data_IF_569611225035
#
_entry.id   IF_569611225035
#
_cell.length_a   1.000
_cell.length_b   1.000
_cell.length_c   1.000
_cell.angle_alpha   90.00
_cell.angle_beta   90.00
_cell.angle_gamma   90.00
#
_symmetry.space_group_name_H-M   'P 1'
#
loop_
_entity.id
_entity.type
_entity.pdbx_description
1 polymer ?
#
# COMPACT_ATOMS: atom_id res chain seq x y z
N UNK A 1 7.63 -4.23 36.34
CA UNK A 1 6.95 -2.58 36.27
C UNK A 1 8.24 -1.60 34.97
N UNK A 2 7.75 -2.01 33.72
CA UNK A 2 8.34 -0.89 33.00
C UNK A 2 7.65 0.38 32.27
N UNK A 3 7.31 1.29 32.36
CA UNK A 3 6.92 2.54 31.68
C UNK A 3 6.48 1.98 30.02
N UNK A 4 5.64 2.15 29.44
CA UNK A 4 5.12 2.36 28.76
C UNK A 4 5.31 4.05 28.20
N UNK A 5 6.24 5.22 27.67
CA UNK A 5 6.76 5.82 27.06
C UNK A 5 5.31 6.29 25.91
N UNK A 6 4.18 6.79 26.39
CA UNK A 6 3.73 7.39 25.17
C UNK A 6 4.50 8.68 24.59
N UNK A 7 5.00 7.99 23.52
CA UNK A 7 5.91 9.28 22.29
C UNK A 7 5.01 10.06 21.33
N UNK A 8 3.90 10.85 22.30
CA UNK A 8 3.03 12.00 21.29
C UNK A 8 4.15 12.53 20.69
N UNK A 9 4.72 12.62 19.20
CA UNK A 9 5.20 13.66 18.33
C UNK A 9 4.81 14.57 17.95
N UNK A 10 4.74 15.92 18.69
CA UNK A 10 4.29 16.98 18.29
C UNK A 10 5.01 16.83 17.10
N UNK A 11 4.91 17.75 15.79
CA UNK A 11 5.70 18.00 14.44
C UNK A 11 5.88 19.12 15.28
N UNK A 12 6.92 19.69 15.27
CA UNK A 12 7.53 21.01 15.27
C UNK A 12 7.74 21.28 14.03
N UNK A 13 6.84 22.03 13.39
CA UNK A 13 7.10 23.16 12.27
C UNK A 13 8.58 23.17 12.47
N UNK A 14 9.63 22.92 11.77
CA UNK A 14 10.64 23.54 11.27
C UNK A 14 11.01 24.75 10.67
N UNK A 15 11.37 25.81 11.20
CA UNK A 15 11.43 27.25 10.43
C UNK A 15 12.08 27.07 9.11
N UNK A 16 11.64 26.52 8.53
CA UNK A 16 11.85 26.46 6.79
C UNK A 16 10.67 27.70 5.98
N UNK A 17 10.14 27.98 6.82
CA UNK A 17 8.85 28.52 5.92
C UNK A 17 8.83 30.55 5.27
N UNK A 18 9.98 30.44 5.09
CA UNK A 18 10.47 31.89 5.11
C UNK A 18 10.61 32.34 3.50
N UNK A 19 10.47 31.92 2.71
CA UNK A 19 10.72 31.68 1.48
C UNK A 19 9.78 31.32 0.29
N UNK A 20 8.40 30.67 1.04
CA UNK A 20 7.29 30.53 0.00
C UNK A 20 6.45 31.87 -0.20
N UNK A 21 6.59 32.10 -1.31
CA UNK A 21 5.63 33.69 -2.11
C UNK A 21 3.92 33.25 -1.99
N UNK A 22 3.53 33.62 -1.23
CA UNK A 22 1.87 33.75 -1.22
C UNK A 22 1.58 34.32 -2.57
N UNK A 23 0.86 33.64 -2.85
CA UNK A 23 0.64 34.58 -4.34
C UNK A 23 -0.65 35.39 -3.83
N UNK A 24 -0.88 36.44 -4.35
CA UNK A 24 -2.06 37.56 -3.75
C UNK A 24 -3.65 36.90 -3.74
N UNK A 25 -4.33 36.88 -2.44
CA UNK A 25 -5.58 36.27 -2.23
C UNK A 25 -5.64 35.55 -1.02
N UNK A 26 -4.73 34.71 -1.02
CA UNK A 26 -5.09 33.39 0.13
C UNK A 26 -4.59 33.69 1.27
N UNK A 27 -5.38 33.37 2.72
CA UNK A 27 -4.65 33.24 4.05
C UNK A 27 -4.28 32.60 4.23
N UNK A 28 -3.13 32.48 5.16
CA UNK A 28 -2.04 31.34 5.70
C UNK A 28 -2.55 29.69 5.80
N UNK A 29 -3.83 29.91 6.41
CA UNK A 29 -4.61 28.78 6.89
C UNK A 29 -5.57 27.70 5.68
N UNK A 30 -5.60 29.50 4.54
CA UNK A 30 -5.94 28.58 3.00
C UNK A 30 -5.11 27.57 2.58
N UNK A 31 -3.72 29.10 2.32
CA UNK A 31 -2.11 28.09 1.89
C UNK A 31 -2.47 27.16 2.49
N UNK A 32 -2.07 26.97 3.51
CA UNK A 32 -1.68 25.34 4.43
C UNK A 32 -2.67 24.17 4.22
N UNK A 33 -4.33 24.63 3.98
CA UNK A 33 -4.96 24.21 3.60
C UNK A 33 -4.86 23.35 2.44
N UNK A 34 -4.60 23.91 0.77
CA UNK A 34 -4.34 23.77 -0.31
C UNK A 34 -2.73 22.86 -0.39
N UNK A 35 -1.72 23.45 0.46
CA UNK A 35 -1.00 22.37 0.17
C UNK A 35 -1.00 21.06 0.89
N UNK A 36 -2.01 21.19 1.88
CA UNK A 36 -2.22 19.70 2.88
C UNK A 36 -3.47 18.83 1.47
N UNK A 37 -4.05 19.57 0.79
CA UNK A 37 -4.94 19.20 -0.18
C UNK A 37 -4.20 19.06 -1.60
N UNK A 38 -3.11 18.82 -1.45
CA UNK A 38 -2.43 18.41 -2.66
C UNK A 38 -2.56 17.47 -3.06
N UNK A 39 -3.51 16.96 -4.21
CA UNK A 39 -3.90 15.11 -4.64
C UNK A 39 -2.59 14.50 -5.45
N UNK A 40 -2.48 13.27 -4.82
CA UNK A 40 -1.53 12.36 -5.58
C UNK A 40 -1.49 12.81 -6.61
N UNK A 41 -0.17 12.71 -7.38
CA UNK A 41 0.01 12.97 -8.21
C UNK A 41 0.30 11.66 -9.41
N UNK A 42 -0.28 11.22 -10.13
CA UNK A 42 -0.43 10.03 -11.53
C UNK A 42 0.06 10.39 -12.53
N UNK A 43 0.95 9.89 -13.02
CA UNK A 43 1.82 9.83 -14.58
C UNK A 43 0.16 10.13 -15.30
N UNK A 44 0.38 10.30 -16.56
CA UNK A 44 -0.66 10.74 -17.55
C UNK A 44 -0.61 9.57 -17.89
N UNK A 45 -1.67 8.91 -18.63
CA UNK A 45 -2.16 8.06 -19.59
C UNK A 45 -3.44 8.34 -20.69
N UNK A 46 -2.79 8.03 -21.62
CA UNK A 46 -3.74 7.85 -22.88
C UNK A 46 -4.99 7.49 -22.74
N UNK A 47 -5.30 6.28 -21.83
CA UNK A 47 -6.46 5.66 -21.81
C UNK A 47 -6.33 4.38 -20.49
N UNK A 48 -7.39 4.42 -19.88
CA UNK A 48 -6.99 3.05 -19.04
C UNK A 48 -6.36 2.27 -19.44
N UNK A 49 -6.58 1.63 -20.06
CA UNK A 49 -6.21 0.55 -21.37
C UNK A 49 -4.57 0.28 -21.54
N UNK A 50 -3.85 1.47 -21.80
CA UNK A 50 -2.79 2.09 -21.68
C UNK A 50 -2.21 1.61 -20.61
N UNK A 51 -2.62 2.42 -19.58
CA UNK A 51 -2.48 1.62 -18.01
C UNK A 51 -2.48 0.29 -17.38
N UNK A 52 -3.20 -0.31 -18.28
CA UNK A 52 -3.35 -1.67 -17.97
C UNK A 52 -2.03 -2.55 -18.51
N UNK A 53 -1.94 -2.03 -19.93
CA UNK A 53 -0.98 -2.90 -20.85
C UNK A 53 0.41 -2.76 -20.35
N UNK A 54 1.04 -1.30 -19.73
CA UNK A 54 1.86 -1.22 -18.94
C UNK A 54 2.28 -1.17 -18.03
N UNK A 55 1.22 -1.96 -16.72
CA UNK A 55 1.19 -2.45 -15.76
C UNK A 55 1.71 -3.96 -15.96
N UNK A 56 1.20 -4.52 -16.87
CA UNK A 56 1.01 -6.02 -17.19
C UNK A 56 2.50 -6.13 -18.11
N UNK A 57 3.11 -5.52 -18.62
CA UNK A 57 4.42 -5.56 -18.99
C UNK A 57 5.43 -6.13 -18.01
N UNK A 58 5.18 -5.50 -16.53
CA UNK A 58 6.05 -5.52 -15.58
C UNK A 58 6.54 -6.88 -15.27
N UNK A 59 5.80 -7.59 -15.37
CA UNK A 59 5.72 -9.09 -15.04
C UNK A 59 4.57 -10.15 -15.94
N UNK A 60 5.03 -9.74 -16.93
CA UNK A 60 4.18 -10.92 -18.10
C UNK A 60 4.74 -12.45 -17.81
N UNK A 61 3.76 -13.13 -18.14
CA UNK A 61 4.52 -15.13 -17.86
C UNK A 61 5.04 -15.39 -18.85
N UNK A 62 5.34 -14.59 -19.56
CA UNK A 62 6.82 -14.80 -20.88
C UNK A 62 8.25 -13.68 -20.25
N UNK A 63 8.03 -13.42 -18.98
CA UNK A 63 9.32 -12.34 -18.70
C UNK A 63 9.84 -13.36 -17.72
N UNK A 64 11.20 -13.19 -17.84
CA UNK A 64 12.84 -13.86 -17.29
C UNK A 64 12.50 -13.43 -15.71
N UNK A 65 11.81 -12.07 -15.37
CA UNK A 65 11.42 -11.95 -13.92
C UNK A 65 10.57 -13.28 -13.57
N UNK A 66 9.31 -12.96 -14.47
CA UNK A 66 8.18 -13.54 -13.87
C UNK A 66 9.05 -15.57 -13.21
N UNK A 67 9.30 -15.64 -14.60
CA UNK A 67 10.04 -17.42 -14.18
C UNK A 67 11.16 -17.28 -13.07
N UNK A 68 11.85 -16.27 -12.56
CA UNK A 68 12.72 -16.37 -11.21
C UNK A 68 11.65 -15.91 -10.35
N UNK A 69 10.62 -15.14 -10.74
CA UNK A 69 9.60 -15.00 -9.43
C UNK A 69 8.90 -16.25 -8.69
N UNK A 70 8.94 -17.27 -9.76
CA UNK A 70 8.56 -18.66 -9.35
C UNK A 70 9.64 -19.84 -9.06
N UNK A 71 11.12 -18.87 -9.13
CA UNK A 71 12.00 -20.37 -8.93
C UNK A 71 13.11 -19.81 -7.79
N UNK A 72 13.98 -19.02 -8.47
CA UNK A 72 14.87 -18.28 -7.66
C UNK A 72 14.64 -17.18 -6.04
N UNK A 73 13.64 -16.61 -6.57
CA UNK A 73 13.27 -15.80 -6.00
C UNK A 73 12.21 -16.21 -5.07
N UNK A 74 11.70 -16.89 -5.02
CA UNK A 74 10.39 -17.72 -4.41
C UNK A 74 10.89 -17.48 -2.89
N UNK A 75 11.76 -18.23 -2.53
CA UNK A 75 12.10 -18.89 -0.88
C UNK A 75 12.66 -17.16 -0.45
N UNK A 76 13.57 -16.79 -1.38
CA UNK A 76 14.10 -15.00 -0.39
C UNK A 76 12.52 -14.45 -0.77
N UNK A 77 11.34 -14.26 -1.48
CA UNK A 77 10.22 -12.94 -1.58
C UNK A 77 9.46 -13.71 -0.12
N UNK A 78 9.29 -15.29 0.07
CA UNK A 78 8.85 -16.05 1.27
C UNK A 78 9.25 -15.70 2.42
N UNK A 79 11.18 -15.57 2.67
CA UNK A 79 11.74 -14.96 3.80
C UNK A 79 10.96 -13.62 4.07
N UNK A 80 10.74 -12.42 3.32
CA UNK A 80 10.66 -11.73 3.58
C UNK A 80 9.37 -10.98 3.70
N UNK A 81 8.37 -11.59 3.21
CA UNK A 81 7.12 -11.31 3.83
C UNK A 81 6.84 -12.03 5.52
N UNK A 82 7.19 -13.03 5.38
CA UNK A 82 7.29 -14.06 6.63
C UNK A 82 7.98 -13.23 7.60
N UNK A 83 9.15 -12.21 7.71
CA UNK A 83 9.91 -11.31 8.41
C UNK A 83 8.58 -10.23 8.80
N UNK A 84 7.99 -9.56 7.38
CA UNK A 84 7.07 -8.13 7.13
C UNK A 84 5.94 -8.57 7.93
N UNK A 85 5.32 -10.06 8.47
CA UNK A 85 3.66 -10.58 8.80
C UNK A 85 4.08 -10.65 10.15
N UNK A 86 5.08 -11.30 10.98
CA UNK A 86 5.82 -11.39 11.71
C UNK A 86 5.22 -10.99 13.25
N UNK A 87 5.47 -9.08 12.91
CA UNK A 87 4.53 -8.38 13.94
C UNK A 87 3.00 -8.79 14.26
N UNK A 88 2.81 -9.70 13.29
CA UNK A 88 1.18 -9.25 13.06
C UNK A 88 0.42 -10.34 13.43
N UNK A 89 1.42 -11.22 13.67
CA UNK A 89 0.84 -12.75 14.02
C UNK A 89 -0.08 -13.57 15.05
N UNK A 90 -0.58 -12.44 16.19
CA UNK A 90 -1.39 -12.23 17.06
C UNK A 90 -2.71 -12.14 16.50
N UNK A 91 -2.72 -10.91 15.09
CA UNK A 91 -3.80 -10.51 14.49
C UNK A 91 -4.34 -11.78 13.52
N UNK A 92 -3.25 -12.22 12.45
CA UNK A 92 -3.45 -13.02 11.27
C UNK A 92 -3.88 -14.76 12.13
N UNK A 93 -3.42 -14.54 13.51
CA UNK A 93 -4.11 -15.91 13.90
C UNK A 93 -5.71 -15.76 14.26
N UNK A 94 -6.37 -14.61 14.27
CA UNK A 94 -7.81 -14.73 14.22
C UNK A 94 -8.27 -14.01 12.85
N UNK A 95 -7.40 -14.39 12.29
CA UNK A 95 -8.04 -14.00 10.75
C UNK A 95 -8.71 -15.05 9.80
N UNK A 96 -9.22 -15.27 9.06
CA UNK A 96 -10.02 -16.50 8.31
C UNK A 96 -9.36 -16.25 6.59
N UNK A 97 -9.74 -15.26 6.52
CA UNK A 97 -9.86 -14.42 4.80
C UNK A 97 -8.87 -13.07 5.07
N UNK A 98 -7.86 -13.06 4.04
CA UNK A 98 -7.19 -12.10 3.48
C UNK A 98 -7.43 -12.33 2.03
N UNK A 99 -6.68 -10.50 1.72
CA UNK A 99 -6.40 -10.76 0.44
C UNK A 99 -5.46 -9.52 0.52
N UNK A 100 -4.51 -10.50 -0.68
CA UNK A 100 -3.55 -9.28 -1.45
C UNK A 100 -3.53 -8.57 -2.07
N UNK A 101 -3.45 -7.55 -3.05
CA UNK A 101 -3.98 -6.79 -3.79
C UNK A 101 -2.33 -6.53 -4.54
N UNK A 102 -2.20 -7.04 -5.51
CA UNK A 102 -1.34 -7.15 -6.80
C UNK A 102 -0.52 -7.80 -6.27
N UNK A 103 -0.51 -9.24 -5.94
CA UNK A 103 0.06 -10.54 -5.61
C UNK A 103 1.13 -11.31 -6.53
N UNK A 104 1.11 -10.76 -7.20
CA UNK A 104 1.90 -11.06 -8.70
C UNK A 104 1.96 -13.06 -8.40
N UNK A 105 3.32 -13.41 -8.24
CA UNK A 105 2.85 -15.07 -7.74
C UNK A 105 2.72 -15.74 -6.64
N UNK A 106 2.54 -14.51 -6.20
CA UNK A 106 1.18 -15.44 -4.65
C UNK A 106 2.39 -15.55 -3.42
N UNK A 107 3.54 -14.77 -3.17
CA UNK A 107 4.42 -15.52 -1.84
C UNK A 107 3.23 -15.27 -0.72
N UNK A 108 3.30 -13.85 -0.69
CA UNK A 108 2.48 -13.15 0.59
C UNK A 108 1.35 -14.07 0.71
N UNK A 109 0.65 -14.49 0.00
CA UNK A 109 -0.75 -15.25 0.09
C UNK A 109 0.01 -16.58 0.66
N UNK A 110 1.44 -17.45 -0.17
CA UNK A 110 1.77 -18.51 0.64
C UNK A 110 2.20 -18.47 1.94
N UNK A 111 2.56 -17.46 2.08
CA UNK A 111 3.22 -17.43 3.96
C UNK A 111 2.06 -16.68 4.89
N UNK A 112 0.95 -15.80 4.47
CA UNK A 112 -0.28 -15.82 5.21
C UNK A 112 -0.93 -16.96 5.38
N UNK A 113 -1.21 -18.09 4.57
CA UNK A 113 -1.67 -19.43 4.72
C UNK A 113 -0.68 -20.00 5.61
N UNK A 114 0.79 -20.28 5.32
CA UNK A 114 1.70 -20.88 6.27
C UNK A 114 1.50 -20.07 7.92
N UNK A 115 0.80 -19.10 7.65
CA UNK A 115 0.92 -18.37 9.30
C UNK A 115 -0.84 -18.35 9.77
N UNK A 116 -1.73 -19.51 8.93
CA UNK A 116 -2.75 -19.76 9.45
C UNK A 116 -4.42 -19.44 8.88
N UNK A 117 -3.70 -18.00 7.90
CA UNK A 117 -5.04 -17.51 7.42
C UNK A 117 -5.54 -18.05 6.04
N UNK A 118 -5.95 -19.14 6.13
CA UNK A 118 -6.44 -20.44 5.11
C UNK A 118 -7.08 -19.99 3.95
N UNK A 119 -8.43 -18.71 4.35
CA UNK A 119 -8.65 -18.25 3.28
C UNK A 119 -7.64 -16.96 2.63
N UNK A 120 -6.57 -16.91 2.47
CA UNK A 120 -5.47 -15.93 1.99
C UNK A 120 -6.02 -16.30 0.29
N UNK A 121 -5.93 -15.10 -0.26
CA UNK A 121 -5.86 -14.94 -1.80
C UNK A 121 -5.61 -13.73 -2.17
N UNK A 122 -4.87 -14.13 -3.42
CA UNK A 122 -4.31 -12.79 -4.15
C UNK A 122 -5.06 -12.49 -5.53
N UNK A 123 -5.13 -11.19 -5.53
CA UNK A 123 -5.19 -10.88 -7.27
C UNK A 123 -3.75 -10.14 -7.63
N UNK A 124 -4.11 -10.20 -9.41
CA UNK A 124 -3.30 -9.52 -9.92
C UNK A 124 -3.90 -9.18 -11.64
N UNK A 125 -3.29 -8.31 -12.19
CA UNK A 125 -3.47 -8.14 -13.31
C UNK A 125 -3.33 -9.36 -14.58
N UNK A 126 -2.19 -9.94 -13.93
CA UNK A 126 -1.29 -11.27 -14.22
C UNK A 126 -1.40 -12.28 -13.56
N UNK A 127 -2.81 -13.61 -13.62
CA UNK A 127 -2.97 -14.27 -12.46
C UNK A 127 -1.83 -15.48 -12.51
N UNK A 128 -1.87 -15.88 -11.12
CA UNK A 128 -1.03 -16.95 -11.36
C UNK A 128 -1.20 -17.98 -10.29
N UNK A 129 -2.58 -18.94 -10.60
CA UNK A 129 -3.24 -20.00 -9.81
C UNK A 129 -2.37 -20.63 -9.40
N UNK A 130 -3.33 -21.49 -8.16
CA UNK A 130 -4.27 -21.41 -7.47
C UNK A 130 -4.07 -19.79 -6.28
N UNK A 131 -2.99 -19.63 -6.35
CA UNK A 131 -2.82 -18.20 -5.14
C UNK A 131 -3.36 -17.01 -5.35
N UNK A 132 -2.93 -16.84 -7.15
CA UNK A 132 -3.58 -15.69 -7.39
C UNK A 132 -4.83 -15.29 -8.59
N UNK A 133 -5.69 -14.79 -8.15
CA UNK A 133 -6.77 -14.66 -9.10
C UNK A 133 -6.60 -13.19 -10.65
N UNK A 134 -6.99 -13.96 -11.02
CA UNK A 134 -6.91 -12.23 -12.40
C UNK A 134 -8.01 -11.17 -11.62
N UNK A 135 -7.39 -10.38 -11.29
CA UNK A 135 -8.34 -8.96 -11.12
C UNK A 135 -8.03 -7.85 -11.18
N UNK A 136 -8.43 -6.52 -10.92
CA UNK A 136 -8.05 -5.00 -11.15
C UNK A 136 -8.62 -4.53 -9.93
N UNK A 137 -7.79 -3.55 -8.94
CA UNK A 137 -7.74 -3.33 -7.80
C UNK A 137 -8.43 -2.40 -7.88
N UNK A 138 -8.87 -1.68 -8.77
CA UNK A 138 -9.76 -0.37 -8.95
C UNK A 138 -11.36 -0.83 -9.28
N UNK A 139 -11.14 -1.87 -9.15
CA UNK A 139 -12.51 -2.43 -9.20
C UNK A 139 -12.90 -3.83 -9.18
N UNK A 140 -12.94 -4.97 -7.72
CA UNK A 140 -12.85 -6.10 -7.42
C UNK A 140 -14.22 -6.53 -7.30
N UNK A 141 -14.11 -7.98 -7.96
CA UNK A 141 -15.15 -8.78 -8.27
C UNK A 141 -15.31 -9.49 -6.58
N UNK A 142 -14.80 -8.88 -5.48
CA UNK A 142 -15.11 -9.35 -4.42
C UNK A 142 -16.65 -8.94 -3.45
N UNK A 143 -17.67 -9.60 -2.52
CA UNK A 143 -18.33 -8.79 -1.97
C UNK A 143 -18.15 -7.96 -0.75
N UNK A 144 -18.81 -7.07 -0.65
CA UNK A 144 -18.56 -6.23 0.39
C UNK A 144 -18.03 -7.21 1.74
N UNK A 145 -17.29 -6.41 2.77
CA UNK A 145 -17.39 -6.88 4.35
C UNK A 145 -17.00 -8.59 3.78
N UNK A 146 -15.81 -9.02 3.38
CA UNK A 146 -15.62 -10.13 2.80
C UNK A 146 -14.17 -10.53 3.20
N UNK A 147 -13.35 -9.32 4.23
CA UNK A 147 -11.78 -9.85 4.27
C UNK A 147 -11.86 -9.56 5.79
N UNK A 148 -10.84 -10.15 6.54
CA UNK A 148 -10.46 -9.77 7.94
C UNK A 148 -9.07 -9.12 7.90
N UNK A 149 -8.31 -9.45 6.72
CA UNK A 149 -6.91 -8.48 6.57
C UNK A 149 -6.98 -8.18 5.11
N UNK A 150 -6.23 -6.82 4.69
CA UNK A 150 -5.84 -6.66 3.52
C UNK A 150 -4.56 -6.60 3.75
N UNK A 151 -3.73 -6.92 2.60
CA UNK A 151 -2.30 -6.70 1.87
C UNK A 151 -1.97 -5.93 0.93
N UNK A 152 -1.06 -5.02 0.68
CA UNK A 152 -0.41 -4.10 -0.84
C UNK A 152 0.70 -3.83 -0.39
N UNK A 153 1.65 -4.10 -1.17
CA UNK A 153 2.27 -2.73 -1.38
C UNK A 153 2.86 -2.63 -3.13
N UNK A 154 1.80 -2.31 -3.59
CA UNK A 154 1.81 -1.80 -5.20
C UNK A 154 1.02 -0.51 -5.52
N UNK A 155 0.87 0.47 -4.13
CA UNK A 155 0.10 1.33 -3.67
C UNK A 155 0.71 3.05 -5.19
N UNK A 156 2.10 2.75 -5.60
CA UNK A 156 2.85 3.55 -6.17
C UNK A 156 2.18 3.16 -7.28
N UNK A 157 1.85 1.99 -7.99
CA UNK A 157 1.38 1.37 -9.36
C UNK A 157 0.09 1.42 -9.54
N UNK A 158 -0.44 2.53 -8.58
CA UNK A 158 -2.28 2.47 -8.60
C UNK A 158 -2.54 3.80 -9.43
N UNK A 159 -3.62 3.42 -10.50
CA UNK A 159 -3.69 5.03 -11.09
C UNK A 159 -4.83 5.93 -10.57
N UNK A 160 -5.43 5.27 -9.84
CA UNK A 160 -7.03 5.76 -9.47
C UNK A 160 -6.61 5.34 -8.04
N UNK A 161 -5.66 6.18 -7.20
CA UNK A 161 -5.63 6.11 -5.94
C UNK A 161 -7.14 5.88 -4.74
N UNK A 162 -7.85 6.96 -5.31
CA UNK A 162 -9.44 7.30 -4.97
C UNK A 162 -10.06 5.58 -4.21
N UNK A 163 -10.33 5.49 -6.16
CA UNK A 163 -11.14 4.22 -6.45
C UNK A 163 -10.51 2.97 -5.56
N UNK A 164 -8.82 2.57 -5.96
CA UNK A 164 -8.03 1.68 -5.14
C UNK A 164 -8.65 1.72 -3.56
N UNK A 165 -8.51 2.69 -2.65
CA UNK A 165 -8.86 2.71 -0.90
C UNK A 165 -10.54 2.71 -1.27
N UNK A 166 -11.75 3.01 -2.44
CA UNK A 166 -12.85 3.01 -1.96
C UNK A 166 -13.29 1.13 -2.12
N UNK A 167 -12.49 0.32 -2.88
CA UNK A 167 -12.59 -0.75 -3.42
C UNK A 167 -11.92 -1.51 -1.95
N UNK A 168 -10.56 -1.28 -1.18
CA UNK A 168 -10.44 -1.75 -0.06
C UNK A 168 -11.30 -1.69 0.92
N UNK A 169 -11.99 -0.28 1.43
CA UNK A 169 -12.85 0.41 2.07
C UNK A 169 -14.08 -1.05 1.91
N UNK A 170 -14.98 -1.20 0.79
CA UNK A 170 -15.69 -2.39 0.71
C UNK A 170 -15.53 -3.48 1.18
N UNK A 171 -14.33 -4.13 0.79
CA UNK A 171 -14.58 -5.34 0.72
C UNK A 171 -14.01 -5.83 2.18
N UNK A 172 -13.37 -4.57 3.05
CA UNK A 172 -12.84 -5.23 4.14
C UNK A 172 -14.02 -4.95 5.38
N UNK A 173 -13.88 -6.43 6.22
CA UNK A 173 -14.98 -6.13 7.42
C UNK A 173 -15.27 -4.95 8.41
N UNK A 174 -15.88 -4.81 9.07
CA UNK A 174 -15.90 -3.94 10.08
C UNK A 174 -14.76 -4.92 11.42
N UNK A 175 -14.03 -3.96 12.10
CA UNK A 175 -13.01 -4.35 12.58
C UNK A 175 -11.74 -4.61 12.29
N UNK A 176 -12.04 -5.47 10.57
CA UNK A 176 -10.88 -5.54 10.06
C UNK A 176 -9.51 -4.62 9.82
N UNK A 177 -8.18 -5.61 9.62
CA UNK A 177 -6.78 -4.79 9.46
C UNK A 177 -6.70 -4.26 8.35
N UNK A 178 -5.70 -3.29 7.79
CA UNK A 178 -5.31 -3.52 6.54
C UNK A 178 -3.92 -3.13 6.41
N UNK A 179 -3.17 -3.39 6.17
CA UNK A 179 -1.42 -3.75 6.22
C UNK A 179 -0.70 -3.18 4.85
N UNK A 180 -0.57 -1.87 4.54
CA UNK A 180 0.27 -1.58 3.43
C UNK A 180 1.40 -0.96 3.25
N UNK A 181 1.86 -1.50 2.43
CA UNK A 181 3.78 -1.16 2.50
C UNK A 181 3.78 0.02 0.99
N UNK A 182 4.18 1.82 1.62
CA UNK A 182 4.01 2.38 0.68
C UNK A 182 5.51 2.63 0.23
N UNK A 183 5.99 2.82 -1.14
CA UNK A 183 6.78 3.46 -1.32
C UNK A 183 6.28 5.16 -1.70
N UNK A 184 7.18 6.13 -0.96
CA UNK A 184 6.83 7.54 -0.63
C UNK A 184 8.35 7.67 -0.43
N UNK A 185 8.12 8.76 -1.66
CA UNK A 185 8.79 9.59 -2.46
C UNK A 185 8.79 11.12 -1.75
N UNK A 186 9.49 11.55 -0.66
CA UNK A 186 8.96 13.16 -0.30
C UNK A 186 9.90 14.34 -1.44
N UNK A 187 8.50 15.29 -0.86
CA UNK A 187 9.47 16.57 -1.36
C UNK A 187 10.89 16.66 -2.10
N UNK A 188 10.61 16.92 -3.57
CA UNK A 188 12.10 17.42 -4.31
C UNK A 188 12.66 15.94 -4.20
N UNK A 189 12.81 14.70 -3.69
CA UNK A 189 13.42 13.94 -4.32
C UNK A 189 12.41 12.75 -5.38
N UNK A 190 13.29 12.59 -6.30
CA UNK A 190 12.68 11.44 -6.75
C UNK A 190 12.19 10.32 -5.73
N UNK A 191 11.00 9.52 -6.82
CA UNK A 191 10.85 8.26 -6.31
C UNK A 191 11.64 7.42 -6.51
N UNK A 192 11.59 6.56 -5.17
CA UNK A 192 12.73 6.23 -4.34
C UNK A 192 13.54 4.66 -5.37
N UNK A 193 12.65 4.00 -6.04
CA UNK A 193 12.87 3.24 -6.39
C UNK A 193 13.01 3.47 -8.01
N UNK A 194 12.71 4.60 -8.69
CA UNK A 194 12.81 5.46 -9.81
C UNK A 194 12.08 4.57 -11.00
N UNK A 195 11.22 4.03 -10.40
CA UNK A 195 10.24 3.12 -10.81
C UNK A 195 9.67 3.34 -12.54
N UNK A 196 9.94 2.69 -13.33
CA UNK A 196 9.06 3.12 -14.46
C UNK A 196 7.56 2.67 -14.89
N UNK A 197 7.65 1.83 -13.93
CA UNK A 197 6.00 1.21 -13.98
C UNK A 197 5.03 2.77 -12.60
N UNK A 198 5.79 3.33 -12.10
CA UNK A 198 5.24 3.88 -10.86
C UNK A 198 3.70 4.80 -11.74
N UNK A 199 2.63 4.36 -11.48
CA UNK A 199 1.56 4.96 -11.99
C UNK A 199 1.25 6.36 -10.94
N UNK A 200 1.44 6.00 -9.72
CA UNK A 200 1.52 7.37 -8.90
C UNK A 200 2.46 7.92 -7.99
N UNK A 201 2.88 9.13 -7.94
CA UNK A 201 3.99 9.93 -6.70
C UNK A 201 3.18 10.23 -5.51
N UNK A 202 3.65 8.70 -4.50
CA UNK A 202 2.64 9.07 -2.90
C UNK A 202 4.32 10.21 -2.44
N UNK A 203 3.56 11.38 -1.64
CA UNK A 203 4.99 12.27 -1.24
C UNK A 203 4.73 12.15 0.08
N UNK A 204 3.59 11.46 1.10
CA UNK A 204 3.89 11.61 2.58
C UNK A 204 2.35 10.34 2.98
N UNK A 205 2.81 9.53 3.77
CA UNK A 205 1.48 8.61 4.31
C UNK A 205 0.45 9.10 4.25
N UNK A 206 0.14 10.20 4.85
CA UNK A 206 -0.51 10.87 5.48
C UNK A 206 -1.92 11.16 3.83
N UNK A 207 -1.31 11.30 3.13
CA UNK A 207 -2.18 11.27 1.92
C UNK A 207 -3.24 10.13 1.89
N UNK A 208 -2.40 8.87 1.85
CA UNK A 208 -3.20 7.75 2.19
C UNK A 208 -4.17 7.56 3.01
N UNK A 209 -3.77 8.08 4.49
CA UNK A 209 -4.35 8.39 5.73
C UNK A 209 -5.94 9.19 5.27
N UNK A 210 -5.56 10.28 4.86
CA UNK A 210 -7.00 10.99 4.18
C UNK A 210 -7.98 10.33 3.31
N UNK A 211 -7.59 9.79 2.61
CA UNK A 211 -8.29 8.59 1.92
C UNK A 211 -9.18 7.34 2.19
N UNK A 212 -8.78 7.08 3.55
CA UNK A 212 -9.33 6.64 3.97
C UNK A 212 -10.54 6.93 4.98
N UNK A 213 -10.22 8.14 5.64
CA UNK A 213 -10.87 8.87 6.06
C UNK A 213 -11.70 8.84 7.45
N UNK A 214 -12.24 9.20 8.66
CA UNK A 214 -12.40 9.02 10.22
C UNK A 214 -12.92 7.25 10.22
N UNK A 215 -13.70 6.74 9.25
CA UNK A 215 -13.95 5.51 9.64
C UNK A 215 -12.29 4.15 9.76
N UNK A 216 -11.55 4.50 9.97
CA UNK A 216 -10.06 3.93 10.20
C UNK A 216 -9.52 4.66 11.48
N UNK A 217 -8.63 3.61 12.13
CA UNK A 217 -8.17 3.93 13.37
C UNK A 217 -6.30 3.93 12.92
N UNK A 218 -5.23 4.94 12.42
CA UNK A 218 -4.23 4.41 12.53
C UNK A 218 -3.53 3.75 13.76
N UNK A 219 -3.13 2.45 13.16
CA UNK A 219 -2.19 1.36 14.57
C UNK A 219 -0.36 1.76 14.34
N UNK A 220 0.26 2.01 13.17
CA UNK A 220 1.19 2.18 12.98
C UNK A 220 1.37 2.88 11.60
N UNK A 221 2.54 3.77 11.48
CA UNK A 221 2.60 5.06 10.81
C UNK A 221 4.07 5.06 10.65
N UNK A 222 5.01 4.44 9.74
CA UNK A 222 6.68 4.76 10.43
C UNK A 222 7.47 3.71 9.04
N UNK A 223 8.86 4.66 8.99
CA UNK A 223 9.64 3.81 7.64
C UNK A 223 9.84 2.34 8.14
N UNK A 224 9.66 1.46 7.46
CA UNK A 224 10.15 -0.05 7.51
C UNK A 224 11.79 0.17 7.29
N UNK A 225 12.57 -0.04 8.07
CA UNK A 225 13.67 -0.06 7.57
C UNK A 225 14.05 -1.73 7.96
N UNK A 226 14.50 -1.89 6.59
CA UNK A 226 15.03 -3.26 6.09
C UNK A 226 16.35 -3.28 5.23
N UNK A 227 17.11 -4.41 5.97
CA UNK A 227 18.68 -3.75 5.40
C UNK A 227 18.83 -3.77 4.14
N UNK A 228 18.31 -4.55 3.32
CA UNK A 228 18.29 -5.03 2.13
C UNK A 228 17.42 -5.30 1.10
N UNK A 229 16.46 -4.60 1.31
CA UNK A 229 14.78 -4.29 0.73
C UNK A 229 14.58 -2.79 0.54
N UNK A 230 14.38 -2.35 -0.73
CA UNK A 230 13.49 -1.17 -0.37
C UNK A 230 13.19 -0.46 0.32
N UNK A 231 13.39 1.31 0.68
CA UNK A 231 12.64 1.53 2.06
C UNK A 231 11.55 1.54 1.80
N UNK A 232 10.38 0.62 2.18
CA UNK A 232 9.16 0.91 2.65
C UNK A 232 8.63 1.92 3.62
N UNK A 233 7.45 2.39 3.42
CA UNK A 233 6.39 3.07 4.70
C UNK A 233 5.66 2.10 5.21
N UNK A 234 5.59 1.87 5.92
CA UNK A 234 4.81 0.69 6.69
C UNK A 234 3.28 1.63 7.04
N UNK A 235 1.93 1.55 6.69
CA UNK A 235 0.89 2.09 7.06
C UNK A 235 0.07 1.16 7.42
N UNK A 236 -0.25 1.17 9.01
CA UNK A 236 -1.44 -0.21 9.34
C UNK A 236 -2.08 -0.18 9.98
N UNK A 237 -3.50 0.05 9.44
CA UNK A 237 -4.96 0.55 9.84
C UNK A 237 -6.00 -0.69 10.23
N UNK A 238 -6.81 0.04 11.26
CA UNK A 238 -8.18 -1.24 11.42
C UNK A 238 -9.17 0.20 11.19
N UNK A 239 -10.24 -0.42 10.61
CA UNK A 239 -11.09 -0.28 10.21
C UNK A 239 -11.97 -0.24 11.56
N UNK A 240 -13.39 0.37 11.82
CA UNK A 240 -14.01 0.95 13.02
C UNK A 240 -14.86 -0.23 12.68
N UNK A 241 -15.47 -0.29 14.33
CA UNK A 241 -16.36 -1.83 14.45
C UNK A 241 -17.91 -1.42 13.77
#
# INVERSE_FOLDING_TARGET
MSKLTTSARKYAASTALDSLSIGPGLTHTEALAKELAMPIETRPYASYDQYIQHQKSKADHGTPLYAKLLTDLWEPDCAGFRENFKPYKDILANCQDALCLGARTGQEVHVLREMGVAGAIGIDLVPTPPLVLAGDVHQLQFADASYDFIFSNIFDHVLYPDRFVNEVKRVTRPGAHILLHLSVAPAGQPHPDNDQWAANTLRDSSDVVRLFGDGYTVLEDHLLGQPNWPTYWTLFLRKSS
#
